data_IF_300770655060
#
_entry.id   IF_300770655060
#
_cell.length_a   1.000
_cell.length_b   1.000
_cell.length_c   1.000
_cell.angle_alpha   90.00
_cell.angle_beta   90.00
_cell.angle_gamma   90.00
#
_symmetry.space_group_name_H-M   'P 1'
#
loop_
_entity.id
_entity.type
_entity.pdbx_description
1 polymer ?
#
# COMPACT_ATOMS: atom_id res chain seq x y z
N UNK A 1 4.27 13.22 -2.86
CA UNK A 1 4.83 14.30 -3.95
C UNK A 1 4.21 14.61 -4.78
N UNK A 2 4.64 14.83 -6.11
CA UNK A 2 4.05 15.64 -7.41
C UNK A 2 3.44 13.79 -7.66
N UNK A 3 2.28 13.97 -8.55
CA UNK A 3 1.69 12.89 -9.56
C UNK A 3 1.11 11.46 -8.51
N UNK A 4 0.88 12.21 -7.35
CA UNK A 4 0.51 10.81 -5.99
C UNK A 4 -1.28 10.71 -7.04
N UNK A 5 -1.37 9.22 -7.26
CA UNK A 5 -2.84 9.18 -7.41
C UNK A 5 -3.28 8.46 -5.89
N UNK A 6 -4.37 8.46 -5.52
CA UNK A 6 -5.02 7.83 -4.43
C UNK A 6 -6.33 7.13 -4.71
N UNK A 7 -6.66 5.97 -4.14
CA UNK A 7 -7.70 5.20 -4.85
C UNK A 7 -8.66 5.93 -3.36
N UNK A 8 -10.10 5.69 -4.11
CA UNK A 8 -11.20 5.77 -3.49
C UNK A 8 -11.09 5.37 -2.17
N UNK A 9 -11.92 6.01 -0.88
CA UNK A 9 -12.07 5.43 0.08
C UNK A 9 -10.77 4.88 1.13
N UNK A 10 -9.54 5.59 0.74
CA UNK A 10 -8.49 5.24 1.54
C UNK A 10 -7.95 6.36 3.01
N UNK A 11 -7.36 5.91 3.54
CA UNK A 11 -7.47 6.47 4.70
C UNK A 11 -6.04 6.58 5.26
N UNK A 12 -5.68 8.03 5.91
CA UNK A 12 -4.12 7.98 6.36
C UNK A 12 -4.90 9.05 7.48
N UNK A 13 -4.12 7.89 8.93
CA UNK A 13 -4.02 7.86 10.18
C UNK A 13 -2.76 8.39 10.35
N UNK A 14 -2.71 9.89 10.38
CA UNK A 14 -1.59 10.26 11.59
C UNK A 14 -1.51 10.27 13.20
N UNK A 15 -2.66 9.86 13.30
CA UNK A 15 -2.76 10.02 14.95
C UNK A 15 -2.79 8.52 15.67
N UNK A 16 -2.26 8.31 16.76
CA UNK A 16 -2.67 7.38 17.79
C UNK A 16 -2.40 7.63 19.50
N UNK A 17 -3.63 7.34 19.71
CA UNK A 17 -4.24 7.34 20.95
C UNK A 17 -3.36 6.49 21.92
N UNK A 18 -2.17 7.09 22.54
CA UNK A 18 -1.51 6.47 23.62
C UNK A 18 -2.23 7.06 25.05
N UNK A 19 -1.91 6.28 26.56
CA UNK A 19 -2.40 6.77 27.78
C UNK A 19 -3.16 8.01 27.98
N UNK A 20 -4.09 8.18 26.85
CA UNK A 20 -5.04 9.16 26.81
C UNK A 20 -4.41 10.46 26.17
N UNK A 21 -3.30 10.37 25.75
CA UNK A 21 -3.04 11.50 24.83
C UNK A 21 -2.99 11.10 23.03
N UNK A 22 -2.84 11.95 22.69
CA UNK A 22 -2.55 11.62 21.04
C UNK A 22 -1.34 12.41 20.64
N UNK A 23 -0.58 11.23 19.92
CA UNK A 23 0.52 11.21 19.57
C UNK A 23 0.20 11.15 17.95
N UNK A 24 0.92 11.91 17.23
CA UNK A 24 0.83 12.55 16.11
C UNK A 24 1.99 11.88 15.32
N UNK A 25 2.24 11.71 14.00
CA UNK A 25 3.19 11.18 13.52
C UNK A 25 2.76 10.90 11.90
N UNK A 26 3.88 12.25 11.75
CA UNK A 26 3.99 12.38 10.05
C UNK A 26 3.59 11.07 9.03
N UNK A 27 2.97 11.47 7.91
CA UNK A 27 2.84 10.07 6.74
C UNK A 27 3.73 10.84 5.56
N UNK A 28 4.63 10.31 4.97
CA UNK A 28 5.55 10.86 3.70
C UNK A 28 4.99 9.65 2.63
N UNK A 29 4.62 10.61 1.75
CA UNK A 29 3.78 9.79 0.22
C UNK A 29 4.89 10.59 -0.88
N UNK A 30 6.01 9.49 -1.23
CA UNK A 30 6.77 9.74 -2.39
C UNK A 30 6.12 10.90 -3.74
N UNK A 31 7.04 11.00 -5.00
CA UNK A 31 6.06 11.51 -6.04
C UNK A 31 6.20 10.32 -6.71
N UNK A 32 5.25 10.06 -7.57
CA UNK A 32 4.49 9.08 -8.45
C UNK A 32 3.98 7.70 -7.90
N UNK A 33 3.74 8.32 -5.96
CA UNK A 33 3.14 7.06 -5.77
C UNK A 33 1.98 6.87 -6.00
N UNK A 34 1.34 5.67 -6.17
CA UNK A 34 0.08 4.93 -6.60
C UNK A 34 -0.56 4.51 -5.38
N UNK A 35 -1.64 5.08 -4.91
CA UNK A 35 -2.14 4.19 -3.56
C UNK A 35 -3.53 3.63 -4.47
N UNK A 36 -3.52 1.72 -4.24
CA UNK A 36 -5.07 1.56 -4.24
C UNK A 36 -6.48 1.96 -3.99
N UNK A 37 -7.72 1.77 -3.57
CA UNK A 37 -8.82 2.13 -2.70
C UNK A 37 -8.56 1.01 -1.62
N UNK A 38 -9.55 1.90 -0.74
CA UNK A 38 -9.42 1.25 0.71
C UNK A 38 -8.12 1.00 1.09
N UNK A 39 -7.21 1.94 0.91
CA UNK A 39 -6.05 1.52 1.78
C UNK A 39 -6.15 2.36 3.14
N UNK A 40 -5.41 1.33 4.19
CA UNK A 40 -5.44 2.34 5.67
C UNK A 40 -3.54 2.68 5.67
N UNK A 41 -3.22 3.55 5.92
CA UNK A 41 -1.72 4.01 6.10
C UNK A 41 -2.07 4.47 7.47
N UNK A 42 -0.52 3.66 8.26
CA UNK A 42 -0.58 4.44 9.83
C UNK A 42 0.30 5.48 9.98
N UNK A 43 0.09 5.82 10.97
CA UNK A 43 1.15 7.19 11.29
C UNK A 43 2.31 6.45 11.14
N UNK A 44 3.36 7.19 10.96
CA UNK A 44 5.12 7.29 10.68
C UNK A 44 5.09 6.38 9.10
N UNK A 45 4.49 6.48 8.74
CA UNK A 45 4.85 5.13 7.11
C UNK A 45 5.31 6.19 6.23
N UNK A 46 6.37 5.77 5.42
CA UNK A 46 6.68 5.98 4.57
C UNK A 46 6.36 5.25 2.98
N UNK A 47 5.91 5.85 1.95
CA UNK A 47 5.33 5.22 1.18
C UNK A 47 6.64 6.06 -0.08
N UNK A 48 7.72 5.31 -0.41
CA UNK A 48 8.58 5.25 -1.38
C UNK A 48 8.26 5.70 -2.75
N UNK A 49 8.98 6.53 -3.55
CA UNK A 49 8.63 7.60 -5.06
C UNK A 49 8.51 5.91 -6.14
N UNK A 50 7.60 6.11 -6.51
CA UNK A 50 7.03 5.44 -7.78
C UNK A 50 6.61 3.85 -7.35
N UNK A 51 6.31 3.91 -5.82
CA UNK A 51 5.76 2.64 -4.91
C UNK A 51 4.18 2.42 -5.71
N UNK A 52 3.31 1.21 -5.93
CA UNK A 52 2.04 0.94 -5.97
C UNK A 52 1.82 0.00 -4.85
N UNK A 53 0.96 0.94 -4.15
CA UNK A 53 0.19 -0.03 -3.04
C UNK A 53 -1.27 -0.73 -3.10
N UNK A 54 -1.15 -1.68 -3.22
CA UNK A 54 -2.26 -2.49 -3.94
C UNK A 54 -3.71 -2.22 -3.07
N UNK A 55 -4.60 -2.33 -3.85
CA UNK A 55 -6.06 -1.93 -2.88
C UNK A 55 -5.88 -3.29 -1.84
N UNK A 56 -7.20 -2.42 -0.63
CA UNK A 56 -7.13 -2.92 0.61
C UNK A 56 -5.53 -3.04 1.10
N UNK A 57 -4.87 -2.38 0.90
CA UNK A 57 -3.68 -2.67 1.84
C UNK A 57 -3.45 -2.10 3.10
N UNK A 58 -3.04 -2.29 4.33
CA UNK A 58 -2.38 -1.65 5.25
C UNK A 58 -0.80 -1.24 5.65
N UNK A 59 -1.04 0.04 5.66
CA UNK A 59 1.20 0.23 5.63
C UNK A 59 1.29 0.59 6.76
N UNK A 60 2.35 -0.17 7.05
CA UNK A 60 3.12 0.26 8.33
C UNK A 60 4.02 0.06 8.27
N UNK A 61 4.88 1.17 8.44
CA UNK A 61 6.26 1.88 8.27
C UNK A 61 6.40 1.77 6.87
N UNK A 62 7.78 1.71 6.39
CA UNK A 62 8.26 2.19 5.05
C UNK A 62 8.10 1.12 3.83
N UNK A 63 7.13 1.51 2.74
CA UNK A 63 6.52 0.96 1.44
C UNK A 63 7.81 1.25 0.35
N UNK A 64 8.30 0.33 0.05
CA UNK A 64 8.72 0.08 -0.89
C UNK A 64 8.34 -0.63 -2.42
N UNK A 65 8.09 -0.04 -3.14
CA UNK A 65 7.94 -0.81 -4.68
C UNK A 65 8.80 -2.13 -4.51
N UNK A 66 8.66 -3.21 -4.55
CA UNK A 66 9.97 -4.25 -4.89
C UNK A 66 9.78 -4.13 -6.30
N UNK A 67 11.06 -4.21 -6.67
CA UNK A 67 11.04 -4.44 -8.20
C UNK A 67 9.96 -5.65 -8.51
N UNK A 68 9.28 -5.17 -10.17
CA UNK A 68 7.94 -5.98 -10.57
C UNK A 68 8.13 -7.12 -10.42
N UNK A 69 7.64 -8.24 -10.29
CA UNK A 69 7.52 -9.27 -10.34
C UNK A 69 6.33 -9.76 -10.24
N UNK A 70 6.23 -9.68 -11.39
CA UNK A 70 4.69 -9.71 -12.15
C UNK A 70 3.61 -10.47 -11.06
N UNK A 71 2.73 -8.81 -10.65
CA UNK A 71 1.73 -8.85 -9.84
C UNK A 71 0.72 -9.02 -11.26
N UNK A 72 -0.03 -10.13 -11.41
CA UNK A 72 -1.15 -10.62 -11.96
C UNK A 72 -2.22 -10.72 -10.70
N UNK A 73 -2.94 -9.29 -10.27
CA UNK A 73 -3.52 -9.66 -9.13
C UNK A 73 -4.80 -8.33 -9.07
N UNK A 74 -5.49 -7.80 -10.69
CA UNK A 74 -6.33 -7.17 -10.66
C UNK A 74 -7.80 -7.64 -9.79
N UNK A 75 -8.54 -6.82 -9.04
CA UNK A 75 -9.81 -7.24 -8.83
C UNK A 75 -10.50 -6.14 -8.35
N UNK A 76 -11.62 -5.37 -9.03
CA UNK A 76 -12.80 -5.27 -8.22
C UNK A 76 -13.33 -4.10 -8.79
N UNK A 77 -13.35 -3.04 -10.10
CA UNK A 77 -14.06 -2.19 -10.37
C UNK A 77 -14.45 -0.76 -9.93
N UNK A 78 -13.76 0.08 -9.86
CA UNK A 78 -13.87 1.48 -10.14
C UNK A 78 -13.43 2.46 -11.08
N UNK A 79 -14.37 2.35 -12.37
CA UNK A 79 -13.93 3.17 -13.40
C UNK A 79 -13.02 3.12 -14.56
N UNK A 80 -13.12 2.77 -15.71
CA UNK A 80 -12.77 2.24 -16.90
C UNK A 80 -11.76 3.97 -17.69
N UNK A 81 -10.36 2.92 -17.92
CA UNK A 81 -10.06 3.43 -19.17
C UNK A 81 -8.48 2.21 -19.39
N UNK A 82 -8.60 1.57 -20.10
CA UNK A 82 -7.48 0.38 -20.74
C UNK A 82 -6.81 -0.50 -20.12
N UNK A 83 -6.24 -1.73 -20.80
CA UNK A 83 -6.70 -2.90 -21.70
C UNK A 83 -5.92 -3.68 -21.41
N UNK A 84 -6.68 -5.50 -22.03
CA UNK A 84 -5.74 -6.09 -22.26
C UNK A 84 -4.24 -6.55 -21.36
N UNK A 85 -4.21 -7.88 -21.58
CA UNK A 85 -4.26 -9.09 -21.85
C UNK A 85 -3.83 -10.56 -20.83
N UNK A 86 -4.62 -11.39 -20.86
CA UNK A 86 -3.71 -12.81 -20.75
C UNK A 86 -3.20 -13.91 -19.34
N UNK A 87 -4.56 -14.96 -18.92
CA UNK A 87 -4.83 -15.75 -18.41
C UNK A 87 -3.20 -16.35 -18.01
N UNK A 88 -3.61 -16.88 -16.09
CA UNK A 88 -3.42 -17.85 -15.40
C UNK A 88 -2.39 -19.39 -16.15
N UNK A 89 -1.36 -19.58 -15.08
CA UNK A 89 -2.26 -20.35 -14.08
C UNK A 89 -1.75 -20.37 -12.80
N UNK A 90 -2.17 -20.44 -11.49
CA UNK A 90 -1.47 -21.11 -9.97
C UNK A 90 -0.18 -21.66 -9.91
N UNK A 91 0.70 -21.84 -8.35
CA UNK A 91 0.04 -22.01 -7.56
C UNK A 91 0.83 -21.68 -6.28
N UNK A 92 1.06 -21.30 -5.10
CA UNK A 92 1.86 -21.64 -3.86
C UNK A 92 2.05 -20.62 -3.02
N UNK A 93 1.26 -20.62 -1.97
CA UNK A 93 1.26 -20.05 -0.46
C UNK A 93 2.84 -20.18 -0.33
N UNK A 94 3.48 -18.83 0.14
CA UNK A 94 4.77 -19.24 1.28
C UNK A 94 4.68 -17.69 2.01
N UNK A 95 4.71 -18.86 3.29
CA UNK A 95 4.87 -17.53 4.47
C UNK A 95 6.13 -17.26 4.95
N UNK A 96 6.07 -16.11 4.97
CA UNK A 96 7.99 -15.33 5.28
C UNK A 96 8.01 -15.43 6.83
N UNK A 97 8.47 -16.79 7.35
CA UNK A 97 9.16 -16.60 8.40
C UNK A 97 9.58 -15.44 8.81
N UNK A 98 9.30 -15.09 10.44
CA UNK A 98 10.01 -13.70 11.51
C UNK A 98 11.15 -14.40 11.81
N UNK A 99 12.24 -14.37 12.21
CA UNK A 99 13.16 -14.46 12.92
C UNK A 99 12.73 -14.17 14.67
N UNK A 100 12.88 -15.20 15.35
CA UNK A 100 12.63 -14.86 16.46
C UNK A 100 13.80 -14.96 17.52
N UNK A 101 13.31 -13.42 18.06
CA UNK A 101 13.84 -13.03 19.19
C UNK A 101 15.00 -13.94 20.11
N UNK A 102 16.09 -13.89 20.29
CA UNK A 102 17.02 -14.22 21.81
C UNK A 102 16.90 -13.20 22.29
#
# INVERSE_FOLDING_TARGET
GDFVSVGQESFFNTTHAEKGMLILGPIVVGTGASIGCRVNVAQNSVIEPWADVDDLALVTGTYSASAPADLEGGCGACGAAAAADGAAPAPGAREVSVPSLR
#
